data_IF_918933818751
#
_entry.id   IF_918933818751
#
_cell.length_a   1.000
_cell.length_b   1.000
_cell.length_c   1.000
_cell.angle_alpha   90.00
_cell.angle_beta   90.00
_cell.angle_gamma   90.00
#
_symmetry.space_group_name_H-M   'P 1'
#
loop_
_entity.id
_entity.type
_entity.pdbx_description
1 polymer ?
#
# COMPACT_ATOMS: atom_id res chain seq x y z
N UNK A 1 1.89 10.06 33.15
CA UNK A 1 3.25 9.68 32.61
C UNK A 1 3.18 8.49 32.64
N UNK A 2 3.81 7.90 31.51
CA UNK A 2 3.82 5.73 31.73
C UNK A 2 4.95 6.04 32.64
N UNK A 3 4.86 4.73 33.69
CA UNK A 3 6.24 4.61 34.12
C UNK A 3 6.80 3.16 33.42
N UNK A 4 8.11 3.32 32.89
CA UNK A 4 8.46 1.70 32.21
C UNK A 4 8.52 0.52 33.21
N UNK A 5 7.80 -0.63 32.97
CA UNK A 5 7.80 -1.77 34.20
C UNK A 5 9.64 -1.90 33.97
N UNK A 6 9.87 -1.46 34.97
CA UNK A 6 11.69 -1.73 35.21
C UNK A 6 12.27 -3.39 35.45
N UNK A 7 12.04 -4.12 34.46
CA UNK A 7 12.22 -5.73 34.57
C UNK A 7 14.03 -5.84 35.40
N UNK A 8 13.96 -6.63 36.14
CA UNK A 8 15.45 -6.71 37.32
C UNK A 8 16.44 -7.28 36.42
N UNK A 9 16.14 -7.92 35.27
CA UNK A 9 17.13 -8.44 34.10
C UNK A 9 17.59 -7.46 32.89
N UNK A 10 18.57 -7.09 33.02
CA UNK A 10 18.63 -6.06 31.97
C UNK A 10 19.02 -6.97 30.39
N UNK A 11 19.26 -8.09 30.37
CA UNK A 11 19.12 -8.85 29.14
C UNK A 11 17.59 -8.52 28.86
N UNK A 12 16.36 -9.13 29.67
CA UNK A 12 14.88 -9.23 29.18
C UNK A 12 14.67 -7.93 28.61
N UNK A 13 14.83 -7.02 29.79
CA UNK A 13 14.59 -5.18 28.91
C UNK A 13 14.83 -4.73 27.86
N UNK A 14 15.97 -5.45 27.31
CA UNK A 14 16.63 -5.02 26.16
C UNK A 14 16.06 -5.56 24.99
N UNK A 15 15.65 -7.05 25.35
CA UNK A 15 14.56 -7.63 24.31
C UNK A 15 13.61 -7.23 23.75
N UNK A 16 12.75 -6.70 25.15
CA UNK A 16 11.40 -6.26 25.17
C UNK A 16 11.49 -4.93 24.99
N UNK A 17 12.03 -4.11 24.29
CA UNK A 17 12.51 -3.03 23.52
C UNK A 17 12.90 -3.08 22.53
N UNK A 18 13.82 -4.06 22.21
CA UNK A 18 13.68 -4.62 20.48
C UNK A 18 12.66 -4.85 19.61
N UNK A 19 12.17 -5.97 20.73
CA UNK A 19 11.43 -6.88 19.78
C UNK A 19 10.35 -5.98 19.09
N UNK A 20 9.40 -5.01 19.70
CA UNK A 20 8.28 -4.01 18.43
C UNK A 20 9.08 -3.78 17.17
N UNK A 21 10.56 -3.01 17.23
CA UNK A 21 11.36 -2.34 16.70
C UNK A 21 11.30 -3.45 15.22
N UNK A 22 11.44 -4.68 15.76
CA UNK A 22 12.09 -6.03 15.15
C UNK A 22 10.65 -6.68 13.99
N UNK A 23 9.50 -6.41 15.16
CA UNK A 23 8.16 -6.54 14.35
C UNK A 23 7.97 -5.57 12.89
N UNK A 24 8.18 -3.99 13.63
CA UNK A 24 7.77 -3.15 12.30
C UNK A 24 8.88 -3.61 10.87
N UNK A 25 10.06 -3.95 11.40
CA UNK A 25 11.29 -4.12 10.43
C UNK A 25 10.36 -5.27 9.46
N UNK A 26 10.20 -6.20 10.19
CA UNK A 26 9.50 -7.26 9.45
C UNK A 26 8.54 -7.07 8.43
N UNK A 27 7.75 -5.99 9.34
CA UNK A 27 6.03 -5.91 8.41
C UNK A 27 6.26 -5.40 6.95
N UNK A 28 7.57 -4.50 7.58
CA UNK A 28 8.01 -3.27 6.07
C UNK A 28 8.95 -3.97 5.12
N UNK A 29 9.65 -5.10 5.57
CA UNK A 29 10.81 -5.70 4.69
C UNK A 29 9.52 -6.15 3.91
N UNK A 30 8.55 -6.83 3.68
CA UNK A 30 7.81 -7.34 2.58
C UNK A 30 7.83 -6.28 1.41
N UNK A 31 7.63 -4.83 1.57
CA UNK A 31 7.98 -4.08 0.48
C UNK A 31 9.37 -4.98 -0.66
N UNK A 32 10.47 -5.25 0.18
CA UNK A 32 11.55 -5.68 -0.84
C UNK A 32 11.46 -6.96 -1.22
N UNK A 33 11.07 -7.70 -0.46
CA UNK A 33 11.02 -9.47 -1.21
C UNK A 33 9.65 -9.26 -1.80
N UNK A 34 8.46 -9.10 -1.77
CA UNK A 34 7.11 -9.24 -2.69
C UNK A 34 7.72 -8.40 -3.41
N UNK A 35 6.93 -9.87 -5.02
CA UNK A 35 7.51 -9.28 -6.76
C UNK A 35 5.87 -8.47 -6.99
N UNK A 36 4.96 -8.41 -6.39
CA UNK A 36 4.17 -7.52 -6.55
C UNK A 36 3.85 -7.44 -5.20
N UNK A 37 3.18 -6.17 -4.97
CA UNK A 37 2.51 -5.66 -3.58
C UNK A 37 1.83 -4.61 -3.98
N UNK A 38 0.59 -4.37 -3.16
CA UNK A 38 -0.13 -3.39 -3.12
C UNK A 38 0.07 -2.78 -1.81
N UNK A 39 0.18 -1.70 -1.02
CA UNK A 39 0.12 -1.26 -0.06
C UNK A 39 -0.80 0.40 -0.14
N UNK A 40 -1.70 0.65 0.55
CA UNK A 40 -2.73 1.67 0.69
C UNK A 40 -3.30 2.16 2.08
N UNK A 41 -3.39 3.43 1.95
CA UNK A 41 -3.92 4.31 3.38
C UNK A 41 -5.15 4.93 2.76
N UNK A 42 -5.94 5.97 3.12
CA UNK A 42 -6.79 6.75 3.09
C UNK A 42 -6.40 7.97 1.76
N UNK A 43 -5.32 8.22 1.88
CA UNK A 43 -4.80 8.95 0.89
C UNK A 43 -4.56 8.65 -0.23
N UNK A 44 -3.88 7.49 -0.63
CA UNK A 44 -3.10 7.22 -1.71
C UNK A 44 -2.78 5.41 -1.32
N UNK A 45 -2.32 5.19 -2.13
CA UNK A 45 -1.87 3.65 -2.98
C UNK A 45 -0.47 3.41 -3.28
N UNK A 46 0.41 2.78 -3.19
CA UNK A 46 1.49 2.34 -3.63
C UNK A 46 1.44 1.24 -4.05
N UNK A 47 1.56 0.75 -5.42
CA UNK A 47 1.41 -0.42 -6.47
C UNK A 47 2.41 -0.76 -6.71
N UNK A 48 3.58 -1.75 -6.85
CA UNK A 48 4.29 -2.84 -7.13
C UNK A 48 3.97 -3.65 -7.96
N UNK A 49 4.53 -3.92 -9.20
CA UNK A 49 4.23 -5.20 -10.22
C UNK A 49 5.01 -5.47 -10.68
N UNK A 50 6.39 -6.36 -10.44
CA UNK A 50 6.93 -7.29 -11.42
C UNK A 50 8.54 -6.25 -11.17
N UNK A 51 8.41 -5.03 -10.42
CA UNK A 51 9.55 -3.73 -10.23
C UNK A 51 10.55 -3.78 -9.27
N UNK A 52 11.25 -3.37 -9.47
CA UNK A 52 11.73 -2.76 -8.23
C UNK A 52 11.00 -1.21 -7.31
N UNK A 53 10.88 -0.34 -8.46
CA UNK A 53 9.85 0.66 -8.04
C UNK A 53 8.85 0.60 -8.24
N UNK A 54 8.04 0.77 -7.03
CA UNK A 54 6.26 0.78 -7.18
C UNK A 54 5.94 2.53 -8.00
N UNK A 55 4.65 2.49 -8.22
CA UNK A 55 3.98 3.48 -8.58
C UNK A 55 3.03 3.78 -7.56
N UNK A 56 3.79 5.21 -7.30
CA UNK A 56 2.56 5.85 -6.09
C UNK A 56 1.17 6.88 -6.51
N UNK A 57 0.28 6.42 -5.88
CA UNK A 57 -0.82 6.90 -6.15
C UNK A 57 -1.71 8.25 -5.35
N UNK A 58 -1.92 9.05 -5.54
CA UNK A 58 -2.69 9.84 -4.58
C UNK A 58 -4.40 9.82 -5.13
N UNK A 59 -5.95 9.26 -4.79
CA UNK A 59 -6.72 8.88 -4.30
C UNK A 59 -7.34 10.37 -5.33
N UNK A 60 -6.53 11.46 -4.59
CA UNK A 60 -7.40 12.97 -4.65
C UNK A 60 -6.68 13.75 -6.15
N UNK A 61 -5.69 12.73 -7.04
CA UNK A 61 -5.39 13.02 -8.10
C UNK A 61 -6.02 12.07 -8.77
N UNK A 62 -6.59 11.16 -8.28
CA UNK A 62 -7.26 10.43 -9.87
C UNK A 62 -8.43 10.87 -10.05
N UNK A 63 -9.00 10.79 -11.49
CA UNK A 63 -10.42 11.08 -11.88
C UNK A 63 -11.26 9.76 -11.66
N UNK A 64 -10.63 8.90 -12.37
CA UNK A 64 -11.28 7.46 -12.51
C UNK A 64 -10.63 6.96 -13.02
N UNK A 65 -10.62 5.28 -12.99
CA UNK A 65 -9.74 4.34 -13.38
C UNK A 65 -10.49 3.57 -14.36
N UNK A 66 -9.92 1.99 -15.00
CA UNK A 66 -10.01 1.75 -16.30
C UNK A 66 -9.27 0.26 -16.39
N UNK A 67 -9.90 -1.24 -15.79
CA UNK A 67 -9.22 -2.25 -16.04
C UNK A 67 -9.64 -3.16 -17.73
N UNK A 68 -8.82 -2.74 -18.42
CA UNK A 68 -8.92 -3.83 -19.70
C UNK A 68 -7.86 -4.34 -20.45
N UNK A 69 -8.46 -5.49 -20.85
CA UNK A 69 -6.95 -6.61 -21.62
C UNK A 69 -5.92 -6.68 -20.09
N UNK A 70 -5.60 -6.92 -19.31
CA UNK A 70 -4.70 -7.13 -18.34
C UNK A 70 -3.80 -5.48 -17.77
N UNK A 71 -4.56 -4.60 -18.40
CA UNK A 71 -3.99 -3.06 -18.17
C UNK A 71 -5.25 -2.22 -16.98
N UNK A 72 -4.15 -1.85 -15.65
CA UNK A 72 -5.06 -0.97 -15.02
C UNK A 72 -4.52 0.45 -15.46
N UNK A 73 -5.84 1.67 -16.15
CA UNK A 73 -5.66 2.49 -16.36
C UNK A 73 -6.40 3.87 -15.42
N UNK A 74 -5.13 4.63 -14.73
CA UNK A 74 -5.40 5.52 -13.74
C UNK A 74 -5.88 6.80 -14.44
N UNK A 75 -6.89 7.73 -14.92
CA UNK A 75 -6.77 8.69 -15.34
C UNK A 75 -6.65 9.84 -14.11
N UNK A 76 -5.45 10.88 -14.41
CA UNK A 76 -5.41 11.66 -13.45
C UNK A 76 -5.83 13.02 -13.69
N UNK A 77 -6.22 13.67 -12.89
CA UNK A 77 -6.79 15.25 -13.19
C UNK A 77 -5.41 15.97 -13.62
N UNK A 78 -4.66 16.01 -12.92
CA UNK A 78 -3.74 17.05 -13.31
C UNK A 78 -2.21 16.58 -14.08
N UNK A 79 -2.07 15.52 -14.12
CA UNK A 79 -0.90 14.63 -14.57
C UNK A 79 -1.02 13.65 -15.55
N UNK A 80 -0.24 12.90 -16.53
CA UNK A 80 -0.22 12.20 -17.67
C UNK A 80 -1.24 11.04 -16.25
N UNK A 81 -1.87 10.20 -17.13
CA UNK A 81 -2.47 8.82 -17.30
C UNK A 81 -1.82 7.80 -16.48
N UNK A 82 -1.55 7.12 -15.97
CA UNK A 82 -0.63 5.97 -14.90
C UNK A 82 -1.53 4.87 -15.41
N UNK A 83 -0.77 4.16 -15.95
CA UNK A 83 -0.81 2.60 -16.85
C UNK A 83 0.23 1.58 -16.14
N UNK A 84 -0.72 0.68 -15.60
CA UNK A 84 0.29 -0.72 -14.75
C UNK A 84 -0.59 -1.58 -15.77
N UNK A 85 0.51 -2.17 -15.73
CA UNK A 85 0.64 -4.08 -16.49
C UNK A 85 -0.08 -4.92 -15.21
N UNK A 86 -0.89 -5.63 -15.50
CA UNK A 86 -1.24 -6.65 -14.47
C UNK A 86 -1.78 -7.89 -15.37
N UNK A 87 -1.20 -7.84 -16.62
CA UNK A 87 -1.50 -9.30 -17.02
C UNK A 87 -1.49 -10.88 -16.80
N UNK A 88 -0.13 -10.61 -15.80
CA UNK A 88 0.29 -11.73 -14.76
C UNK A 88 -0.32 -12.12 -13.50
N UNK A 89 -1.07 -11.12 -13.07
CA UNK A 89 -1.83 -11.18 -11.42
C UNK A 89 -3.08 -11.97 -11.57
N UNK A 90 -3.00 -12.78 -10.81
CA UNK A 90 -4.63 -13.29 -10.40
C UNK A 90 -5.73 -12.37 -10.79
N UNK A 91 -7.20 -13.04 -11.19
CA UNK A 91 -8.04 -11.94 -11.31
C UNK A 91 -8.62 -11.79 -9.82
N UNK A 92 -8.41 -13.08 -9.01
CA UNK A 92 -8.95 -12.52 -7.54
C UNK A 92 -8.07 -11.50 -6.52
N UNK A 93 -7.04 -10.95 -6.94
CA UNK A 93 -6.09 -9.69 -6.75
C UNK A 93 -6.29 -8.48 -7.49
N UNK A 94 -6.83 -8.59 -8.63
CA UNK A 94 -7.13 -7.56 -9.65
C UNK A 94 -8.47 -7.14 -9.09
N UNK A 95 -9.29 -8.07 -8.94
CA UNK A 95 -10.68 -7.40 -8.44
C UNK A 95 -10.92 -7.14 -6.52
N UNK A 96 -9.70 -7.58 -6.25
CA UNK A 96 -9.38 -6.89 -4.57
C UNK A 96 -8.97 -5.66 -5.08
N UNK A 97 -8.03 -5.20 -6.00
CA UNK A 97 -7.30 -3.92 -6.24
C UNK A 97 -8.27 -2.59 -6.71
N UNK A 98 -9.33 -3.29 -7.39
CA UNK A 98 -10.32 -2.38 -8.36
C UNK A 98 -11.41 -2.18 -7.30
N UNK A 99 -11.90 -3.47 -6.23
CA UNK A 99 -12.51 -2.76 -5.23
C UNK A 99 -12.27 -1.88 -4.24
N UNK A 100 -10.77 -1.92 -4.15
CA UNK A 100 -9.92 -0.40 -2.91
C UNK A 100 -10.09 0.32 -3.79
N UNK A 101 -9.83 0.69 -4.97
CA UNK A 101 -9.62 1.81 -5.91
C UNK A 101 -11.84 2.29 -6.14
N UNK A 102 -12.11 1.68 -6.24
CA UNK A 102 -13.88 1.82 -5.88
C UNK A 102 -14.29 2.48 -4.25
N UNK A 103 -13.56 1.95 -3.18
CA UNK A 103 -14.37 2.62 -2.42
C UNK A 103 -13.15 3.91 -2.06
N UNK A 104 -12.22 4.32 -2.60
CA UNK A 104 -11.60 5.76 -2.14
C UNK A 104 -11.98 6.52 -2.78
N UNK A 105 -11.89 6.11 -4.29
CA UNK A 105 -12.38 7.33 -5.68
C UNK A 105 -13.94 7.73 -5.25
N UNK A 106 -15.06 6.63 -4.31
CA UNK A 106 -16.31 7.14 -3.97
C UNK A 106 -16.66 8.04 -3.08
N UNK A 107 -15.46 7.94 -1.96
CA UNK A 107 -15.88 8.73 -1.04
C UNK A 107 -15.40 10.32 -1.12
N UNK A 108 -13.93 10.58 -2.01
CA UNK A 108 -13.75 11.63 -2.40
C UNK A 108 -15.00 12.67 -3.28
N UNK A 109 -16.02 11.89 -4.11
CA UNK A 109 -17.13 12.58 -4.82
C UNK A 109 -17.99 12.65 -3.92
N UNK A 110 -18.11 12.44 -2.53
CA UNK A 110 -19.23 13.31 -1.32
C UNK A 110 -18.57 14.30 -0.62
N UNK A 111 -17.67 14.77 -0.63
CA UNK A 111 -16.53 15.98 0.09
C UNK A 111 -16.16 17.11 -0.90
N UNK A 112 -16.83 16.66 -2.47
CA UNK A 112 -16.53 18.13 -2.93
C UNK A 112 -17.51 18.78 -3.23
#
# INVERSE_FOLDING_TARGET
MFEVIQFESKTVNKLIFLLPFLIIMFIQSKIFWYKNIVQWNNKGASIKINSFFGTSVQFSAVHSFQYNNGKLILKMLYTKNKIIDLENIEKADIDKLCTILRQYLREESIFA
#
